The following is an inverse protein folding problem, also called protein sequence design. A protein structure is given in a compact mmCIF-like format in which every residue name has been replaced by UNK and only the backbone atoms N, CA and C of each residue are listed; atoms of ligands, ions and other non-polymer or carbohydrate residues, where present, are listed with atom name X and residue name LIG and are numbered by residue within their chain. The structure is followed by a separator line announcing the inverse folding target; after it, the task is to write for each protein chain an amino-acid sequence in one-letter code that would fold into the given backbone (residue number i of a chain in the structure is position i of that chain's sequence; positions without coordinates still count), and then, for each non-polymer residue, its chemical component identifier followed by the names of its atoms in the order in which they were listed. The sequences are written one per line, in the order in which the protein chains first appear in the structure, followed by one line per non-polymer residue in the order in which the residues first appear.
data_IF_740813453594
#
_entry.id   IF_740813453594
#
_cell.length_a   1.000
_cell.length_b   1.000
_cell.length_c   1.000
_cell.angle_alpha   90.00
_cell.angle_beta   90.00
_cell.angle_gamma   90.00
#
_symmetry.space_group_name_H-M   'P 1'
#
loop_
_entity.id
_entity.type
_entity.pdbx_description
1 polymer ?
#
# COMPACT_ATOMS: atom_id res chain seq x y z
N UNK A 1 3.61 -4.65 -9.93
CA UNK A 1 4.55 -3.77 -10.55
C UNK A 1 4.37 -3.64 -12.06
N UNK A 2 4.61 -4.75 -12.81
CA UNK A 2 4.05 -4.75 -13.99
C UNK A 2 2.82 -4.47 -14.93
N UNK A 3 2.01 -4.99 -14.11
CA UNK A 3 0.42 -4.49 -14.43
C UNK A 3 0.44 -2.92 -14.60
N UNK A 4 1.14 -2.57 -13.21
CA UNK A 4 0.24 -0.80 -12.83
C UNK A 4 1.61 0.25 -14.25
N UNK A 5 3.05 -0.11 -14.47
CA UNK A 5 3.96 0.07 -15.16
C UNK A 5 3.42 0.14 -16.27
N UNK A 6 2.82 -1.30 -17.52
CA UNK A 6 1.99 -1.15 -18.75
C UNK A 6 1.19 -0.26 -18.49
N UNK A 7 0.19 0.10 -17.62
CA UNK A 7 -1.19 1.24 -17.27
C UNK A 7 -0.43 2.43 -17.35
N UNK A 8 0.99 2.49 -17.12
CA UNK A 8 1.44 4.34 -17.51
C UNK A 8 1.65 4.83 -16.04
N UNK A 9 1.32 4.15 -14.95
CA UNK A 9 1.41 4.75 -13.68
C UNK A 9 3.07 4.50 -13.15
N UNK A 10 3.66 5.68 -12.43
CA UNK A 10 4.47 5.56 -11.88
C UNK A 10 4.60 4.17 -11.02
N UNK A 11 5.54 3.75 -10.61
CA UNK A 11 5.86 2.26 -10.16
C UNK A 11 7.58 2.41 -8.98
N UNK A 12 7.29 2.69 -8.18
CA UNK A 12 8.62 3.02 -7.46
C UNK A 12 8.70 2.06 -6.11
N UNK A 13 9.60 1.37 -5.80
CA UNK A 13 10.22 0.05 -5.01
C UNK A 13 10.78 0.64 -4.07
N UNK A 14 10.75 0.85 -2.97
CA UNK A 14 11.81 1.66 -1.78
C UNK A 14 10.63 1.80 -0.38
N UNK A 15 11.44 2.12 0.73
CA UNK A 15 10.84 2.11 1.91
C UNK A 15 9.98 3.42 2.10
N UNK A 16 8.73 3.06 2.70
CA UNK A 16 7.75 4.04 2.80
C UNK A 16 7.53 4.26 4.50
N UNK A 17 7.74 5.26 5.28
CA UNK A 17 7.51 5.95 6.70
C UNK A 17 6.03 5.82 6.84
N UNK A 18 6.07 5.40 7.95
CA UNK A 18 4.60 5.54 8.67
C UNK A 18 3.71 6.09 8.10
N UNK A 19 4.16 7.78 8.84
CA UNK A 19 3.82 8.73 8.77
C UNK A 19 3.29 9.16 7.41
N UNK A 20 4.12 8.87 6.09
CA UNK A 20 3.67 8.71 4.70
C UNK A 20 2.14 8.08 4.45
N UNK A 21 1.71 7.25 5.43
CA UNK A 21 0.75 6.36 4.84
C UNK A 21 -0.94 7.45 5.10
N UNK A 22 -0.36 8.58 6.39
CA UNK A 22 -1.62 9.26 6.04
C UNK A 22 -2.39 10.21 4.72
N UNK A 23 -1.45 10.21 3.91
CA UNK A 23 -1.41 10.61 2.69
C UNK A 23 -2.08 10.16 1.87
N UNK A 24 -1.75 8.57 1.83
CA UNK A 24 -1.98 7.52 0.78
C UNK A 24 -3.16 7.95 0.71
N UNK A 25 -4.01 7.81 -0.60
CA UNK A 25 -5.09 7.85 -0.81
C UNK A 25 -5.87 5.81 -1.04
N UNK A 26 -5.14 4.72 -1.33
CA UNK A 26 -5.25 3.12 -0.86
C UNK A 26 -4.20 2.57 -0.20
N UNK A 27 -4.49 2.09 0.60
CA UNK A 27 -3.43 0.96 1.15
C UNK A 27 -3.90 -0.93 1.03
N UNK A 28 -3.30 -1.82 0.41
CA UNK A 28 -3.80 -3.10 0.51
C UNK A 28 -2.16 -3.97 0.42
N UNK A 29 -2.37 -5.38 1.03
CA UNK A 29 -1.57 -6.37 0.85
C UNK A 29 -2.38 -7.45 -0.19
N UNK A 30 -0.86 -7.80 -0.42
CA UNK A 30 -0.95 -8.55 -1.82
C UNK A 30 -0.36 -10.00 -1.35
N UNK A 31 -0.37 -11.44 -2.29
CA UNK A 31 -0.34 -12.69 -1.91
C UNK A 31 -1.55 -13.65 -2.27
N UNK A 32 -0.28 -14.86 -2.39
CA UNK A 32 -0.95 -16.15 -2.41
C UNK A 32 -2.35 -16.77 -1.96
N UNK A 33 -2.48 -16.16 -0.66
CA UNK A 33 -3.99 -16.42 -0.18
C UNK A 33 -4.85 -15.63 -0.41
N UNK A 34 -4.86 -14.78 -0.95
CA UNK A 34 -5.83 -13.34 -0.71
C UNK A 34 -5.57 -12.90 -2.38
N UNK A 35 -4.76 -12.58 -3.21
CA UNK A 35 -4.57 -12.08 -4.22
C UNK A 35 -4.38 -10.21 -3.58
N UNK A 36 -5.31 -9.82 -3.77
CA UNK A 36 -5.42 -8.38 -3.25
C UNK A 36 -6.00 -8.01 -1.96
N UNK A 37 -5.91 -7.73 -0.81
CA UNK A 37 -6.73 -7.36 0.79
C UNK A 37 -6.36 -6.10 0.83
N UNK A 38 -7.58 -5.28 0.88
CA UNK A 38 -8.06 -3.70 1.76
C UNK A 38 -7.46 -3.87 2.98
N UNK A 39 -6.39 -2.51 3.32
CA UNK A 39 -6.49 -2.48 4.87
C UNK A 39 -7.33 -1.61 5.28
N UNK A 40 -8.28 -1.70 6.40
CA UNK A 40 -9.08 -1.14 6.96
C UNK A 40 -8.37 -0.13 8.01
N UNK A 41 -7.70 -0.44 9.07
CA UNK A 41 -7.18 0.57 10.07
C UNK A 41 -5.99 0.11 10.09
N UNK A 42 -4.86 1.27 10.49
CA UNK A 42 -2.93 0.75 10.86
C UNK A 42 -3.47 1.35 12.34
N UNK A 43 -3.30 0.93 13.34
CA UNK A 43 -2.43 1.25 14.20
C UNK A 43 -1.50 1.10 14.95
N UNK A 44 -0.99 2.89 15.13
CA UNK A 44 0.25 2.82 15.59
C UNK A 44 0.33 4.19 16.57
N UNK A 45 1.46 3.73 17.31
CA UNK A 45 1.68 4.62 18.89
C UNK A 45 0.08 4.95 19.62
N UNK A 46 -0.56 3.94 19.55
CA UNK A 46 -1.92 3.94 19.91
C UNK A 46 -3.02 4.88 19.19
N UNK A 47 -2.69 5.35 18.04
CA UNK A 47 -3.50 5.83 17.32
C UNK A 47 -3.90 4.92 16.34
N UNK A 48 -5.66 4.94 15.81
CA UNK A 48 -5.70 4.14 14.72
C UNK A 48 -6.23 4.42 13.56
#
# INVERSE_FOLDING_TARGET
MEIASDQGYQVEERAIAVDELEDAGEVFCTGTAVGVAPVGTITYQGKR
#
